data_IF_797705235223
#
_entry.id   IF_797705235223
#
_cell.length_a   1.000
_cell.length_b   1.000
_cell.length_c   1.000
_cell.angle_alpha   90.00
_cell.angle_beta   90.00
_cell.angle_gamma   90.00
#
_symmetry.space_group_name_H-M   'P 1'
#
loop_
_entity.id
_entity.type
_entity.pdbx_description
1 polymer ?
#
# COMPACT_ATOMS: atom_id res chain seq x y z
N UNK A 1 -23.37 3.80 -22.58
CA UNK A 1 -22.56 4.58 -22.26
C UNK A 1 -21.81 4.43 -20.92
N UNK A 2 -20.84 4.33 -21.31
CA UNK A 2 -19.77 4.08 -19.64
C UNK A 2 -19.56 5.29 -18.86
N UNK A 3 -20.46 4.70 -17.50
CA UNK A 3 -19.99 5.77 -16.38
C UNK A 3 -19.17 6.57 -16.47
N UNK A 4 -18.86 8.07 -15.53
CA UNK A 4 -17.24 8.36 -15.27
C UNK A 4 -16.46 7.33 -14.92
N UNK A 5 -15.22 7.28 -15.31
CA UNK A 5 -14.09 6.47 -14.87
C UNK A 5 -13.83 6.97 -13.56
N UNK A 6 -13.86 5.66 -12.47
CA UNK A 6 -13.27 5.55 -11.22
C UNK A 6 -11.63 6.14 -11.14
N UNK A 7 -11.05 6.81 -10.06
CA UNK A 7 -10.40 7.21 -9.72
C UNK A 7 -9.66 6.90 -8.50
N UNK A 8 -8.61 6.00 -8.56
CA UNK A 8 -7.67 5.50 -7.09
C UNK A 8 -6.43 6.41 -7.13
N UNK A 9 -6.35 6.69 -6.05
CA UNK A 9 -4.90 7.01 -5.80
C UNK A 9 -3.75 5.84 -5.12
N UNK A 10 -2.57 5.81 -5.77
CA UNK A 10 -1.34 4.89 -5.34
C UNK A 10 -0.29 5.69 -4.66
N UNK A 11 -0.03 5.64 -3.52
CA UNK A 11 1.36 5.81 -3.13
C UNK A 11 2.24 4.79 -2.36
N UNK A 12 3.65 5.58 -3.03
CA UNK A 12 4.68 4.77 -3.50
C UNK A 12 4.95 4.13 -5.04
N UNK A 13 4.07 4.62 -5.57
CA UNK A 13 4.41 4.14 -6.60
C UNK A 13 5.23 4.54 -7.99
N UNK A 14 6.59 4.60 -7.68
CA UNK A 14 7.66 4.84 -8.74
C UNK A 14 8.11 3.19 -9.11
N UNK A 15 8.33 2.31 -8.12
CA UNK A 15 8.46 1.10 -9.09
C UNK A 15 8.15 -0.03 -8.01
N UNK A 16 8.41 -1.80 -8.29
CA UNK A 16 7.76 -2.38 -7.70
C UNK A 16 6.58 -3.00 -7.57
N UNK A 17 6.00 -2.78 -6.58
CA UNK A 17 4.25 -3.18 -6.30
C UNK A 17 3.59 -1.98 -6.85
N UNK A 18 3.92 -0.69 -6.00
CA UNK A 18 3.59 0.20 -6.82
C UNK A 18 3.23 0.28 -8.06
N UNK A 19 4.28 0.27 -8.62
CA UNK A 19 4.10 0.90 -10.05
C UNK A 19 3.45 -0.73 -10.38
N UNK A 20 3.44 -1.53 -10.23
CA UNK A 20 2.33 -3.12 -11.02
C UNK A 20 0.71 -2.38 -10.27
N UNK A 21 0.86 -1.91 -9.61
CA UNK A 21 -0.73 -1.10 -9.01
C UNK A 21 -0.92 -0.37 -9.84
N UNK A 22 -0.26 0.64 -10.43
CA UNK A 22 -0.58 1.55 -11.41
C UNK A 22 -0.52 0.87 -12.58
N UNK A 23 -0.44 0.33 -13.34
CA UNK A 23 -0.91 -0.22 -14.31
C UNK A 23 -2.03 -0.97 -14.22
N UNK A 24 -1.97 -1.70 -13.27
CA UNK A 24 -3.27 -2.57 -13.10
C UNK A 24 -4.62 -1.91 -13.31
N UNK A 25 -4.45 -0.76 -12.13
CA UNK A 25 -5.93 0.28 -12.67
C UNK A 25 -5.78 0.69 -13.81
N UNK A 26 -4.69 0.96 -14.64
CA UNK A 26 -4.90 1.93 -15.79
C UNK A 26 -5.42 1.17 -16.89
N UNK A 27 -4.95 -0.45 -16.80
CA UNK A 27 -5.70 -1.47 -17.76
C UNK A 27 -6.94 -1.91 -17.57
N UNK A 28 -7.35 -1.45 -16.62
CA UNK A 28 -9.07 -1.28 -15.91
C UNK A 28 -9.85 0.02 -16.21
N UNK A 29 -9.51 0.85 -16.72
CA UNK A 29 -9.75 1.87 -17.13
C UNK A 29 -10.15 3.02 -16.16
N UNK A 30 -9.36 2.82 -15.10
CA UNK A 30 -9.10 3.84 -13.85
C UNK A 30 -8.54 4.96 -14.14
N UNK A 31 -9.06 5.82 -13.78
CA UNK A 31 -7.64 7.03 -13.58
C UNK A 31 -6.78 7.38 -12.42
N UNK A 32 -5.52 7.31 -12.49
CA UNK A 32 -4.89 7.10 -11.24
C UNK A 32 -4.31 8.53 -11.22
N UNK A 33 -4.17 8.52 -9.80
CA UNK A 33 -3.11 8.99 -8.97
C UNK A 33 -1.73 8.75 -7.99
N UNK A 34 -0.67 8.52 -9.25
CA UNK A 34 0.81 7.80 -8.64
C UNK A 34 1.50 9.16 -7.73
N UNK A 35 1.56 8.29 -6.43
CA UNK A 35 2.50 9.12 -5.68
C UNK A 35 4.02 8.83 -5.18
N UNK A 36 4.97 9.42 -5.42
CA UNK A 36 6.73 8.70 -4.47
C UNK A 36 6.81 10.20 -5.07
N UNK A 37 8.40 9.99 -3.80
CA UNK A 37 9.09 11.30 -3.55
C UNK A 37 9.54 11.98 -4.65
N UNK A 38 9.83 11.47 -6.17
CA UNK A 38 10.22 11.63 -7.02
C UNK A 38 9.79 10.37 -8.24
N UNK A 39 8.78 10.86 -8.54
CA UNK A 39 7.40 9.49 -9.76
C UNK A 39 7.93 10.04 -10.56
N UNK A 40 7.84 11.69 -11.05
CA UNK A 40 8.02 12.11 -12.52
C UNK A 40 9.27 11.50 -12.85
N UNK A 41 10.05 10.72 -12.16
CA UNK A 41 11.44 10.33 -12.96
C UNK A 41 11.28 8.55 -12.86
N UNK A 42 10.58 8.11 -12.19
CA UNK A 42 10.38 6.99 -13.10
C UNK A 42 10.45 5.82 -13.95
N UNK A 43 10.68 4.32 -14.11
CA UNK A 43 10.99 4.37 -15.95
C UNK A 43 9.54 3.60 -15.67
N UNK A 44 8.98 3.08 -14.65
CA UNK A 44 7.76 2.29 -14.64
C UNK A 44 6.67 2.91 -14.89
N UNK A 45 6.23 4.29 -14.73
CA UNK A 45 5.13 4.69 -14.59
C UNK A 45 5.28 6.39 -14.90
N UNK A 46 4.86 6.11 -15.80
CA UNK A 46 4.62 7.75 -17.46
C UNK A 46 3.49 8.30 -16.53
N UNK A 47 3.52 9.68 -16.59
CA UNK A 47 2.14 10.38 -17.02
C UNK A 47 1.32 10.17 -18.54
N UNK A 48 -0.04 10.23 -18.64
CA UNK A 48 -1.06 9.97 -19.28
C UNK A 48 -2.21 10.68 -18.92
N UNK A 49 -2.98 10.98 -19.63
CA UNK A 49 -4.55 11.60 -19.90
C UNK A 49 -5.00 11.11 -18.41
N UNK A 50 -5.14 9.60 -18.22
CA UNK A 50 -5.50 8.60 -17.09
C UNK A 50 -4.83 8.73 -16.23
N UNK A 51 -3.21 9.24 -16.59
CA UNK A 51 -2.12 9.03 -14.97
C UNK A 51 -1.64 10.66 -15.04
N UNK A 52 -1.84 10.63 -13.30
CA UNK A 52 -1.01 11.86 -12.51
C UNK A 52 -0.42 11.77 -11.94
N UNK A 53 1.18 12.41 -11.97
CA UNK A 53 2.12 12.17 -11.25
C UNK A 53 2.50 13.41 -10.28
N UNK A 54 2.46 12.79 -8.64
CA UNK A 54 2.40 13.76 -8.05
C UNK A 54 3.72 13.67 -6.59
N UNK A 55 5.14 14.80 -7.53
CA UNK A 55 6.26 14.54 -6.03
C UNK A 55 5.67 14.88 -4.76
N UNK A 56 6.39 14.37 -4.11
CA UNK A 56 6.44 14.75 -2.75
C UNK A 56 6.79 13.30 -1.40
N UNK A 57 7.29 13.73 -0.32
CA UNK A 57 7.28 12.68 0.58
C UNK A 57 6.29 12.41 1.15
N UNK A 58 5.41 11.24 1.56
CA UNK A 58 4.28 11.09 2.00
C UNK A 58 4.18 11.68 2.97
N UNK A 59 4.91 11.68 3.98
CA UNK A 59 5.08 11.71 5.54
C UNK A 59 4.66 13.16 5.62
N UNK A 60 4.86 13.92 4.20
CA UNK A 60 4.86 15.55 4.73
C UNK A 60 2.93 15.88 4.34
N UNK A 61 1.97 16.30 5.09
CA UNK A 61 0.82 16.68 5.10
C UNK A 61 0.22 17.39 3.82
N UNK A 62 1.11 18.19 3.42
CA UNK A 62 1.14 18.94 2.09
C UNK A 62 0.94 18.37 1.02
N UNK A 63 2.15 16.99 1.21
CA UNK A 63 2.05 16.16 -0.48
C UNK A 63 0.30 15.87 -0.01
N UNK A 64 -0.10 14.96 0.78
CA UNK A 64 -1.49 14.81 0.97
C UNK A 64 -2.15 15.32 0.47
N UNK A 65 -1.96 16.91 0.52
CA UNK A 65 -3.41 17.31 0.05
C UNK A 65 -2.70 17.73 -1.33
N UNK A 66 -1.81 17.84 -1.81
CA UNK A 66 -1.44 17.87 -3.20
C UNK A 66 -1.80 16.59 -4.18
N UNK A 67 -1.84 15.35 -3.98
CA UNK A 67 -2.08 14.10 -4.41
C UNK A 67 -3.79 14.32 -4.52
N UNK A 68 -4.44 14.80 -2.89
CA UNK A 68 -6.08 14.66 -3.42
C UNK A 68 -6.70 16.04 -3.85
N UNK A 69 -5.78 16.70 -4.18
CA UNK A 69 -6.48 18.08 -4.90
C UNK A 69 -6.33 17.65 -6.59
N UNK A 70 -4.94 17.05 -6.70
CA UNK A 70 -5.09 16.17 -7.86
C UNK A 70 -6.19 15.70 -8.56
N UNK A 71 -6.44 14.33 -7.66
CA UNK A 71 -7.40 13.81 -7.94
C UNK A 71 -8.68 14.38 -8.21
N UNK A 72 -8.66 15.07 -7.05
CA UNK A 72 -10.11 16.32 -7.48
C UNK A 72 -10.03 17.20 -8.84
N UNK A 73 -9.15 17.92 -9.09
CA UNK A 73 -9.09 18.76 -9.90
C UNK A 73 -8.94 18.28 -11.59
N UNK A 74 -8.06 16.91 -11.85
CA UNK A 74 -8.10 16.45 -13.15
C UNK A 74 -9.44 15.28 -13.30
N UNK A 75 -9.76 14.69 -12.27
CA UNK A 75 -10.10 13.44 -12.37
C UNK A 75 -11.66 13.43 -11.45
N UNK A 76 -11.66 14.63 -10.68
CA UNK A 76 -13.26 14.53 -10.17
C UNK A 76 -14.05 13.87 -9.05
N UNK A 77 -13.06 12.64 -8.59
CA UNK A 77 -13.22 11.59 -7.72
C UNK A 77 -12.13 11.22 -7.20
N UNK A 78 -12.69 10.48 -5.84
CA UNK A 78 -11.90 9.30 -5.47
C UNK A 78 -12.45 8.60 -4.88
N UNK A 79 -11.75 6.96 -5.36
CA UNK A 79 -12.85 5.75 -5.25
C UNK A 79 -12.15 5.06 -4.59
N UNK A 80 -10.88 4.87 -4.80
CA UNK A 80 -10.32 3.68 -4.35
C UNK A 80 -8.72 4.62 -3.99
N UNK A 81 -7.72 3.93 -2.69
CA UNK A 81 -6.65 4.57 -2.16
C UNK A 81 -6.04 3.39 -1.67
N UNK A 82 -4.65 3.24 -2.55
CA UNK A 82 -3.46 2.27 -1.88
C UNK A 82 -2.68 2.94 -1.51
N UNK A 83 -2.77 3.00 0.11
CA UNK A 83 -1.47 2.93 0.69
C UNK A 83 -0.07 1.74 0.82
N UNK A 84 0.34 2.17 -0.26
CA UNK A 84 1.83 1.28 -0.47
C UNK A 84 3.19 1.63 -0.50
N UNK A 85 3.56 3.21 -0.11
CA UNK A 85 4.44 4.14 0.48
C UNK A 85 4.93 3.39 1.59
N UNK A 86 6.43 2.59 1.84
CA UNK A 86 6.43 2.11 3.25
C UNK A 86 7.93 1.92 2.89
N UNK A 87 9.17 2.13 4.09
CA UNK A 87 9.93 1.85 4.23
C UNK A 87 10.13 0.80 5.37
N UNK A 88 11.60 -0.51 4.67
CA UNK A 88 11.62 -1.44 5.65
C UNK A 88 12.87 -1.26 5.71
N UNK A 89 13.63 -1.70 7.14
CA UNK A 89 15.25 -2.18 6.96
C UNK A 89 15.13 -3.02 8.15
N UNK A 90 16.14 -3.56 8.11
CA UNK A 90 16.25 -4.94 9.73
C UNK A 90 17.53 -4.32 10.25
N UNK A 91 17.28 -4.31 11.46
CA UNK A 91 18.84 -4.60 12.48
C UNK A 91 18.01 -5.09 13.62
N UNK A 92 19.18 -5.36 14.42
CA UNK A 92 19.17 -5.75 16.03
C UNK A 92 18.19 -4.67 16.84
N UNK A 93 17.31 -5.22 17.45
CA UNK A 93 16.89 -4.22 18.25
C UNK A 93 17.43 -3.38 18.92
N UNK A 94 18.72 -3.44 19.44
CA UNK A 94 19.89 -2.49 20.13
C UNK A 94 20.01 -1.57 19.36
N UNK A 95 20.03 -1.95 18.07
CA UNK A 95 20.91 -0.80 17.22
C UNK A 95 20.04 -0.08 15.91
N UNK A 96 18.63 -0.05 16.72
CA UNK A 96 17.81 0.80 16.04
C UNK A 96 17.94 2.30 16.61
N UNK A 97 18.04 3.72 16.09
CA UNK A 97 18.32 4.82 16.17
C UNK A 97 17.20 5.63 16.29
N UNK A 98 17.06 6.58 17.42
CA UNK A 98 15.61 7.73 17.28
C UNK A 98 14.96 7.99 15.86
N UNK A 99 16.24 8.22 15.16
CA UNK A 99 16.17 8.43 13.67
C UNK A 99 15.40 7.65 12.92
N UNK A 100 15.73 6.30 12.94
CA UNK A 100 15.54 4.96 12.29
C UNK A 100 13.96 5.10 12.83
N UNK A 101 13.84 4.95 14.04
CA UNK A 101 12.34 5.28 14.54
C UNK A 101 11.54 6.08 13.82
N UNK A 102 11.94 7.84 13.77
CA UNK A 102 11.10 8.82 13.25
C UNK A 102 11.10 8.63 11.83
N UNK A 103 11.93 8.17 11.15
CA UNK A 103 11.85 7.76 9.57
C UNK A 103 10.98 6.40 9.33
N UNK A 104 10.16 5.46 9.84
CA UNK A 104 9.64 4.89 9.75
C UNK A 104 8.29 4.82 10.35
N UNK A 105 8.11 6.43 11.51
CA UNK A 105 7.10 6.48 11.75
C UNK A 105 5.92 7.53 10.77
N UNK A 106 7.52 8.17 10.13
CA UNK A 106 6.92 9.55 9.38
C UNK A 106 6.28 8.67 7.88
N UNK A 107 6.81 7.53 7.29
CA UNK A 107 6.73 7.03 6.22
C UNK A 107 5.81 6.48 5.96
N UNK A 108 5.46 5.44 7.36
CA UNK A 108 4.26 4.44 7.34
C UNK A 108 3.42 4.92 8.13
N UNK A 109 3.63 5.72 8.71
CA UNK A 109 2.40 5.58 9.82
C UNK A 109 1.74 7.51 9.40
N UNK A 110 2.62 8.01 9.58
CA UNK A 110 2.07 9.89 8.89
C UNK A 110 1.46 9.75 7.60
N UNK A 111 2.69 9.08 6.80
CA UNK A 111 2.13 8.85 5.44
C UNK A 111 0.74 8.02 4.82
N UNK A 112 0.38 7.14 5.88
CA UNK A 112 -0.73 6.73 5.89
C UNK A 112 -1.99 7.72 6.26
N UNK A 113 -1.85 8.23 7.48
CA UNK A 113 -2.89 8.98 8.56
C UNK A 113 -3.24 10.45 7.15
N UNK A 114 -2.23 11.12 6.57
CA UNK A 114 -2.22 12.15 5.98
C UNK A 114 -3.46 11.67 4.67
N UNK A 115 -3.02 11.13 3.64
CA UNK A 115 -3.50 10.95 2.52
C UNK A 115 -5.09 10.09 3.10
N UNK A 116 -5.03 9.28 3.95
CA UNK A 116 -6.37 8.38 4.34
C UNK A 116 -7.54 9.46 4.82
N UNK A 117 -7.31 10.24 5.80
CA UNK A 117 -8.53 11.71 6.52
C UNK A 117 -8.66 11.84 5.28
N UNK A 118 -7.89 12.49 4.25
CA UNK A 118 -8.56 13.21 3.11
C UNK A 118 -9.48 12.69 2.42
N UNK A 119 -8.79 11.41 1.77
CA UNK A 119 -9.55 10.35 1.59
C UNK A 119 -10.69 10.07 1.78
N UNK A 120 -10.88 9.30 3.03
CA UNK A 120 -12.27 9.30 3.72
C UNK A 120 -13.17 10.87 3.44
N UNK A 121 -12.77 11.85 3.74
CA UNK A 121 -13.46 13.15 4.10
C UNK A 121 -14.20 13.14 2.41
N UNK A 122 -13.16 13.14 1.38
CA UNK A 122 -13.53 13.21 0.47
C UNK A 122 -15.01 11.40 -0.36
N UNK A 123 -14.84 10.72 0.08
CA UNK A 123 -15.41 9.22 0.11
C UNK A 123 -16.46 9.78 0.44
N UNK A 124 -16.57 10.39 1.79
CA UNK A 124 -17.85 10.58 2.42
C UNK A 124 -18.93 11.89 1.92
N UNK A 125 -18.17 12.57 1.34
CA UNK A 125 -18.50 13.89 0.87
C UNK A 125 -19.21 13.28 -0.78
N UNK A 126 -18.82 12.46 -1.51
CA UNK A 126 -19.27 11.78 -2.39
C UNK A 126 -20.54 11.12 -2.07
N UNK A 127 -21.00 10.28 -1.27
CA UNK A 127 -22.04 9.56 -1.01
C UNK A 127 -21.37 8.37 -2.11
N UNK A 128 -20.61 8.02 -2.35
CA UNK A 128 -20.38 6.34 -3.87
C UNK A 128 -19.64 5.33 -2.66
N UNK A 129 -19.38 5.56 -1.79
CA UNK A 129 -18.57 4.54 -1.03
C UNK A 129 -17.08 4.71 -1.36
N UNK A 130 -16.73 3.82 -1.00
CA UNK A 130 -14.69 3.63 -1.95
C UNK A 130 -14.38 2.32 -1.18
N UNK A 131 -13.12 2.32 -2.03
CA UNK A 131 -12.23 1.34 -1.12
C UNK A 131 -10.82 1.77 -0.63
N UNK A 132 -10.11 1.07 0.26
CA UNK A 132 -8.82 1.54 0.97
C UNK A 132 -8.22 0.47 1.50
N UNK A 133 -7.08 -0.15 0.28
CA UNK A 133 -6.42 -0.98 0.69
C UNK A 133 -4.91 -0.64 0.96
N UNK A 134 -4.29 -0.95 1.87
CA UNK A 134 -3.07 -0.56 2.79
C UNK A 134 -1.97 -2.10 2.31
N UNK A 135 -0.77 -1.25 2.28
CA UNK A 135 -0.02 -2.66 2.30
C UNK A 135 0.76 -2.95 3.31
N UNK A 136 0.84 -4.06 4.29
CA UNK A 136 1.39 -4.29 5.51
C UNK A 136 2.62 -5.07 5.21
N UNK A 137 2.29 -6.36 6.16
CA UNK A 137 3.54 -7.44 5.99
C UNK A 137 3.46 -8.75 6.89
N UNK A 138 3.63 -9.63 5.77
CA UNK A 138 3.06 -11.14 7.06
C UNK A 138 4.02 -10.76 8.08
N UNK A 139 5.17 -10.32 7.95
CA UNK A 139 5.75 -10.71 9.54
C UNK A 139 5.52 -9.81 10.54
N UNK A 140 4.32 -8.32 10.57
CA UNK A 140 4.11 -8.10 11.46
C UNK A 140 3.25 -9.17 12.47
N UNK A 141 2.51 -9.61 12.20
CA UNK A 141 1.80 -10.71 12.98
C UNK A 141 2.34 -12.05 13.26
N UNK A 142 3.69 -12.75 12.33
CA UNK A 142 4.38 -14.11 11.87
C UNK A 142 6.07 -13.80 12.40
N UNK A 143 6.19 -13.48 13.15
CA UNK A 143 7.89 -13.13 13.01
C UNK A 143 8.59 -14.45 12.70
N UNK A 144 9.64 -14.42 12.01
CA UNK A 144 10.23 -15.39 11.40
C UNK A 144 11.91 -15.34 12.32
N UNK A 145 12.51 -16.42 12.41
CA UNK A 145 13.45 -16.65 13.01
C UNK A 145 14.57 -16.10 12.69
N UNK A 146 15.64 -15.12 13.01
CA UNK A 146 16.71 -14.78 11.98
C UNK A 146 16.33 -13.16 11.34
N UNK A 147 14.79 -12.90 11.38
CA UNK A 147 14.71 -11.65 10.86
C UNK A 147 14.79 -10.70 12.17
N UNK A 148 15.77 -9.60 12.16
CA UNK A 148 15.32 -8.92 12.99
C UNK A 148 14.39 -7.63 12.61
N UNK A 149 13.37 -7.49 12.71
CA UNK A 149 12.45 -6.21 12.35
C UNK A 149 11.33 -5.76 13.18
N UNK A 150 11.70 -5.84 14.52
CA UNK A 150 11.18 -5.74 15.50
C UNK A 150 10.46 -4.58 15.31
N UNK A 151 11.31 -3.78 15.07
CA UNK A 151 10.61 -2.16 15.03
C UNK A 151 10.12 -1.66 13.89
N UNK A 152 10.48 -1.95 12.75
CA UNK A 152 9.65 -1.48 11.30
C UNK A 152 8.11 -2.50 11.37
N UNK A 153 8.01 -3.28 12.52
CA UNK A 153 6.97 -4.41 12.29
C UNK A 153 6.18 -3.08 13.69
N UNK A 154 6.33 -2.80 14.74
CA UNK A 154 5.46 -1.34 15.19
C UNK A 154 4.83 -0.72 14.17
N UNK A 155 5.25 -0.22 12.90
CA UNK A 155 4.24 0.43 12.15
C UNK A 155 3.46 -0.23 11.00
N UNK A 156 3.81 -1.71 10.58
CA UNK A 156 2.94 -2.37 9.79
C UNK A 156 1.55 -3.13 10.57
N UNK A 157 1.96 -3.92 11.66
CA UNK A 157 1.23 -4.08 13.29
C UNK A 157 0.40 -2.70 12.98
N UNK A 158 0.44 -1.91 13.41
CA UNK A 158 -0.23 -0.74 13.58
C UNK A 158 -1.46 -0.65 12.66
N UNK A 159 -1.00 -0.65 11.34
CA UNK A 159 -1.50 -0.36 9.80
C UNK A 159 -2.82 -1.63 9.78
N UNK A 160 -2.32 -2.82 10.61
CA UNK A 160 -2.98 -3.79 10.80
C UNK A 160 -4.29 -3.33 11.38
N UNK A 161 -4.30 -3.13 12.35
CA UNK A 161 -4.95 -2.63 13.45
C UNK A 161 -5.88 -1.68 13.35
N UNK A 162 -5.50 -0.35 12.99
CA UNK A 162 -5.77 0.46 12.53
C UNK A 162 -7.25 0.68 10.83
N UNK A 163 -6.70 -0.50 10.34
CA UNK A 163 -7.17 -1.08 9.10
C UNK A 163 -8.59 -1.33 9.71
N UNK A 164 -8.68 -2.54 10.61
CA UNK A 164 -9.97 -2.88 11.10
C UNK A 164 -10.60 -2.24 11.85
N UNK A 165 -10.07 -1.51 12.52
CA UNK A 165 -11.18 -0.08 12.99
C UNK A 165 -11.83 0.91 12.17
N UNK A 166 -10.97 1.36 11.18
CA UNK A 166 -11.28 2.19 10.02
C UNK A 166 -12.74 1.05 9.08
N UNK A 167 -12.48 -0.11 8.94
CA UNK A 167 -13.48 -1.33 8.61
C UNK A 167 -14.86 -1.14 9.02
N UNK A 168 -14.57 -0.94 10.40
CA UNK A 168 -15.78 -0.97 11.64
C UNK A 168 -16.61 0.73 11.92
N UNK A 169 -15.80 1.64 11.32
CA UNK A 169 -15.92 2.92 11.56
C UNK A 169 -16.93 3.38 10.45
N UNK A 170 -16.44 3.15 9.11
CA UNK A 170 -17.44 3.38 7.65
C UNK A 170 -17.97 2.75 6.84
N UNK A 171 -18.11 1.29 7.72
CA UNK A 171 -18.74 0.27 7.18
C UNK A 171 -20.36 0.73 6.57
N UNK A 172 -20.88 1.36 7.31
CA UNK A 172 -22.09 1.96 6.92
C UNK A 172 -22.57 2.50 5.36
N UNK A 173 -21.17 3.89 5.95
CA UNK A 173 -21.28 4.76 4.65
C UNK A 173 -20.66 4.20 3.24
N UNK A 174 -20.41 2.87 3.27
CA UNK A 174 -19.95 1.88 1.95
C UNK A 174 -18.32 1.83 1.89
N UNK A 175 -17.75 2.37 2.65
CA UNK A 175 -16.34 2.62 2.50
C UNK A 175 -15.52 1.29 3.01
N UNK A 176 -14.67 0.08 2.37
CA UNK A 176 -14.04 -0.63 2.39
C UNK A 176 -12.70 -0.43 3.18
N UNK A 177 -12.49 -0.65 3.72
CA UNK A 177 -10.92 -1.30 4.68
C UNK A 177 -10.21 -2.11 4.78
N UNK A 178 -9.06 -2.44 3.64
CA UNK A 178 -8.75 -3.87 3.99
C UNK A 178 -6.88 -3.72 4.08
N UNK A 179 -6.00 -4.90 4.11
CA UNK A 179 -4.79 -4.79 3.82
C UNK A 179 -4.23 -5.46 3.17
N UNK A 180 -3.26 -5.84 2.66
CA UNK A 180 -2.19 -7.03 2.36
C UNK A 180 -1.21 -7.32 2.26
N UNK A 181 -0.80 -8.29 3.31
CA UNK A 181 0.28 -8.98 3.99
C UNK A 181 1.22 -9.45 3.43
N UNK A 182 2.20 -9.07 2.59
CA UNK A 182 3.20 -9.56 1.77
C UNK A 182 3.75 -10.20 2.62
N UNK A 183 4.09 -11.73 2.06
CA UNK A 183 5.59 -12.66 2.39
C UNK A 183 6.89 -11.38 1.78
N UNK A 184 7.92 -12.50 1.46
CA UNK A 184 8.35 -11.61 0.61
C UNK A 184 8.56 -12.13 -1.06
N UNK A 185 8.55 -10.23 -1.34
CA UNK A 185 7.98 -10.49 -2.67
C UNK A 185 9.60 -9.79 -3.90
N UNK A 186 9.91 -10.61 -4.99
CA UNK A 186 10.45 -9.76 -6.08
C UNK A 186 10.41 -8.72 -6.24
N UNK A 187 11.14 -7.40 -5.62
CA UNK A 187 11.31 -6.26 -6.05
C UNK A 187 12.34 -5.70 -5.99
N UNK A 188 12.33 -4.36 -6.18
CA UNK A 188 13.94 -3.65 -6.01
C UNK A 188 14.28 -3.27 -4.69
N UNK A 189 13.48 -3.75 -3.92
CA UNK A 189 13.70 -3.36 -2.34
C UNK A 189 15.16 -4.82 -1.93
N UNK A 190 14.43 -5.93 -2.32
CA UNK A 190 14.97 -7.26 -2.26
C UNK A 190 16.27 -7.31 -3.23
N UNK A 191 16.21 -6.56 -4.48
CA UNK A 191 17.86 -6.82 -5.76
C UNK A 191 19.04 -7.24 -4.82
N UNK A 192 19.32 -7.23 -3.91
CA UNK A 192 20.74 -7.34 -3.14
C UNK A 192 20.35 -9.01 -2.78
N UNK A 193 18.94 -9.49 -2.22
CA UNK A 193 18.91 -10.27 -1.94
C UNK A 193 19.28 -11.90 -1.55
N UNK A 194 20.42 -12.75 -1.74
CA UNK A 194 20.48 -14.57 -2.37
C UNK A 194 18.88 -15.17 -2.85
N UNK A 195 18.81 -15.51 -4.06
CA UNK A 195 18.03 -16.40 -4.40
C UNK A 195 17.05 -17.23 -3.59
N UNK A 196 18.25 -18.11 -2.74
CA UNK A 196 17.94 -18.83 -1.78
C UNK A 196 17.62 -18.69 -0.90
N UNK A 197 17.93 -17.78 0.01
CA UNK A 197 17.73 -16.79 0.89
C UNK A 197 15.91 -16.02 0.72
N UNK A 198 15.76 -15.82 -0.72
CA UNK A 198 14.38 -15.49 -0.91
C UNK A 198 13.37 -16.60 -0.63
N UNK A 199 13.77 -18.17 -1.52
CA UNK A 199 12.96 -18.84 -1.68
C UNK A 199 12.83 -19.74 -0.27
N UNK A 200 13.58 -19.75 0.56
CA UNK A 200 13.78 -20.19 1.83
C UNK A 200 12.75 -19.34 2.63
N UNK A 201 12.03 -18.58 2.29
CA UNK A 201 11.13 -17.27 3.20
C UNK A 201 9.79 -17.59 2.65
N UNK A 202 9.29 -18.65 2.07
CA UNK A 202 8.18 -18.91 1.66
C UNK A 202 8.18 -20.59 1.93
N UNK A 203 6.94 -21.13 2.57
CA UNK A 203 6.88 -22.64 2.04
C UNK A 203 6.54 -23.16 0.90
N UNK A 204 5.83 -22.32 -0.11
CA UNK A 204 6.09 -22.93 -0.83
C UNK A 204 7.34 -22.92 -2.08
N UNK A 205 8.54 -22.31 -1.74
CA UNK A 205 9.69 -22.50 -2.28
C UNK A 205 10.10 -21.17 -2.97
N UNK A 206 9.21 -20.50 -3.11
CA UNK A 206 8.94 -19.29 -4.19
C UNK A 206 8.57 -18.03 -3.51
N UNK A 207 9.47 -16.81 -3.25
CA UNK A 207 8.64 -15.83 -3.53
C UNK A 207 7.46 -15.40 -3.89
N UNK A 208 6.66 -14.41 -3.24
CA UNK A 208 5.76 -13.80 -4.34
C UNK A 208 6.35 -12.77 -5.72
N UNK A 209 5.26 -12.54 -6.47
CA UNK A 209 5.52 -11.55 -7.70
C UNK A 209 5.19 -10.34 -6.99
N UNK A 210 4.81 -9.42 -7.67
CA UNK A 210 4.24 -7.97 -7.96
C UNK A 210 3.18 -8.43 -8.22
N UNK A 211 2.82 -9.30 -9.58
CA UNK A 211 1.47 -9.98 -9.91
C UNK A 211 0.38 -10.13 -9.14
N UNK A 212 1.23 -11.31 -7.90
CA UNK A 212 0.58 -11.52 -6.93
C UNK A 212 -0.38 -10.69 -6.10
N UNK A 213 0.74 -9.69 -5.97
CA UNK A 213 0.15 -8.62 -4.21
C UNK A 213 -0.76 -7.72 -5.52
N UNK A 214 -0.50 -7.96 -6.52
CA UNK A 214 -1.35 -6.38 -7.70
C UNK A 214 -2.98 -7.27 -7.87
N UNK A 215 -2.72 -8.43 -7.84
CA UNK A 215 -4.11 -9.54 -8.02
C UNK A 215 -4.59 -9.29 -6.65
N UNK A 216 -4.40 -9.43 -5.27
CA UNK A 216 -4.82 -9.57 -4.36
C UNK A 216 -5.29 -8.16 -4.04
N UNK A 217 -5.03 -7.03 -4.36
CA UNK A 217 -5.02 -5.61 -4.26
C UNK A 217 -6.49 -5.46 -5.14
N UNK A 218 -6.79 -5.89 -6.27
CA UNK A 218 -7.36 -6.01 -7.60
C UNK A 218 -8.73 -6.52 -6.89
N UNK A 219 -8.71 -8.06 -5.70
CA UNK A 219 -9.64 -8.40 -5.58
C UNK A 219 -10.17 -7.74 -4.17
N UNK A 220 -9.23 -6.90 -3.28
CA UNK A 220 -9.78 -6.62 -2.17
C UNK A 220 -10.60 -4.54 -2.65
N UNK A 221 -10.27 -4.19 -3.76
CA UNK A 221 -10.97 -3.10 -4.72
C UNK A 221 -12.54 -3.67 -5.08
N UNK A 222 -12.66 -4.89 -5.62
CA UNK A 222 -13.94 -5.29 -5.85
C UNK A 222 -15.06 -6.29 -5.07
N UNK A 223 -14.10 -6.63 -4.32
CA UNK A 223 -14.67 -7.50 -3.10
C UNK A 223 -15.94 -6.93 -2.19
N UNK A 224 -17.20 -6.55 -2.88
CA UNK A 224 -18.04 -5.37 -1.91
C UNK A 224 -18.15 -5.98 -0.80
N UNK A 225 -18.34 -7.42 -0.43
CA UNK A 225 -18.75 -7.42 1.23
C UNK A 225 -17.23 -7.73 2.28
N UNK A 226 -16.26 -7.45 1.43
CA UNK A 226 -14.92 -7.75 2.23
C UNK A 226 -14.56 -6.62 2.80
N UNK A 227 -14.57 -6.10 3.84
CA UNK A 227 -14.11 -4.74 4.77
C UNK A 227 -13.31 -5.50 6.29
N UNK A 228 -12.45 -4.85 6.54
CA UNK A 228 -11.53 -5.09 7.94
C UNK A 228 -10.82 -6.60 8.06
N UNK A 229 -10.54 -6.99 6.32
CA UNK A 229 -9.77 -8.03 6.14
C UNK A 229 -8.16 -7.47 6.31
N UNK A 230 -7.37 -8.62 6.49
CA UNK A 230 -5.97 -9.17 5.98
C UNK A 230 -5.58 -10.08 5.56
N UNK A 231 -5.52 -9.82 3.77
CA UNK A 231 -5.13 -11.08 3.20
C UNK A 231 -3.66 -11.39 3.02
N UNK A 232 -3.37 -12.42 3.34
CA UNK A 232 -2.33 -12.41 3.71
C UNK A 232 -1.72 -13.14 2.28
N UNK A 233 -0.51 -12.53 1.19
CA UNK A 233 0.44 -12.69 0.04
C UNK A 233 1.21 -13.45 0.60
N UNK A 234 1.58 -14.53 1.17
CA UNK A 234 2.71 -14.80 1.52
C UNK A 234 3.83 -16.47 1.15
N UNK A 235 2.70 -16.74 0.72
CA UNK A 235 2.84 -18.24 0.26
C UNK A 235 2.95 -19.56 1.03
N UNK A 236 1.88 -18.73 2.62
CA UNK A 236 1.91 -20.05 3.47
C UNK A 236 2.58 -19.46 4.88
N UNK A 237 3.59 -18.66 4.59
CA UNK A 237 4.65 -18.08 5.79
C UNK A 237 3.92 -17.49 6.74
N UNK A 238 3.13 -17.16 7.13
CA UNK A 238 2.12 -17.08 8.59
C UNK A 238 1.77 -18.38 9.01
N UNK A 239 1.48 -19.18 8.43
CA UNK A 239 0.90 -20.38 9.01
C UNK A 239 1.77 -21.08 10.45
N UNK A 240 2.89 -20.83 10.27
CA UNK A 240 3.87 -21.32 11.10
C UNK A 240 5.77 -22.14 10.76
N UNK A 241 6.34 -22.47 11.15
CA UNK A 241 7.50 -23.66 10.97
C UNK A 241 7.20 -24.24 9.29
N UNK A 242 7.94 -24.28 8.30
CA UNK A 242 7.84 -25.41 7.56
C UNK A 242 9.69 -25.87 7.55
#
# INVERSE_FOLDING_TARGET
>A
MSGPRKTAIVTGASQGIGAGIVKAFVERGFNVVANSRKVTQSKEVAAADSVALVDGDIGESATAAKIVETALSRFKSIDVLVNNAGIFFTKPFTDYTAEDFKSLVSTNVEGFLYVTQLAVKQMLAQKTGGSIVTITAALARNPIRGVTAAVPMITKGGLETITQHLAMEYARDGIRVNAVAPGAVYTPLHRDTPKDVMESLSPMGRPSTVKDITDAVMYLTDAATVTGDILYVDGGAHFGRW
#
